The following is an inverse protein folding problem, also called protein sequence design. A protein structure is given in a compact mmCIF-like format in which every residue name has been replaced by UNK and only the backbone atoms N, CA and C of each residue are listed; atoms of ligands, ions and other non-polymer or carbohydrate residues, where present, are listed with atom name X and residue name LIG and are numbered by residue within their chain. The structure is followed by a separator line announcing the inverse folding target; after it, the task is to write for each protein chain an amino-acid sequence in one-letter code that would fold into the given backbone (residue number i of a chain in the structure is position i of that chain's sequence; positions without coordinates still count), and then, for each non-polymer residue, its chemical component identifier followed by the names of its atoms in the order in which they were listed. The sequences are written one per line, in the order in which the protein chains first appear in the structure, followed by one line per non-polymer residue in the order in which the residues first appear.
data_IF_868737237919
#
_entry.id   IF_868737237919
#
_cell.length_a   1.000
_cell.length_b   1.000
_cell.length_c   1.000
_cell.angle_alpha   90.00
_cell.angle_beta   90.00
_cell.angle_gamma   90.00
#
_symmetry.space_group_name_H-M   'P 1'
#
loop_
_entity.id
_entity.type
_entity.pdbx_description
1 polymer ?
#
# COMPACT_ATOMS: atom_id res chain seq x y z
N UNK A 1 105.22 24.03 -22.36
CA UNK A 1 104.58 23.57 -20.95
C UNK A 1 103.16 24.38 -21.24
N UNK A 2 102.35 23.58 -21.94
CA UNK A 2 100.87 23.65 -21.61
C UNK A 2 99.69 24.82 -22.32
N UNK A 3 98.96 25.05 -23.24
CA UNK A 3 97.90 24.56 -23.50
C UNK A 3 96.71 25.27 -23.29
N UNK A 4 96.20 25.91 -24.31
CA UNK A 4 95.21 26.66 -24.14
C UNK A 4 94.36 25.94 -25.49
N UNK A 5 92.83 25.36 -25.41
CA UNK A 5 91.82 25.15 -26.60
C UNK A 5 90.97 26.24 -26.46
N UNK A 6 90.67 26.58 -27.39
CA UNK A 6 89.25 27.64 -28.37
C UNK A 6 88.23 27.13 -27.61
N UNK A 7 87.19 27.81 -28.00
CA UNK A 7 85.72 27.88 -27.50
C UNK A 7 85.00 26.54 -27.84
N UNK A 8 83.72 26.35 -27.25
CA UNK A 8 82.75 25.15 -26.84
C UNK A 8 81.57 26.25 -27.32
N UNK A 9 80.73 25.72 -28.27
CA UNK A 9 79.83 26.06 -28.88
C UNK A 9 78.75 25.70 -28.01
N UNK A 10 77.55 26.36 -27.30
CA UNK A 10 76.52 26.08 -26.15
C UNK A 10 75.05 25.76 -27.33
N UNK A 11 74.07 25.47 -27.34
CA UNK A 11 73.33 24.61 -27.72
C UNK A 11 72.25 25.68 -28.25
N UNK A 12 71.75 25.84 -29.61
CA UNK A 12 70.66 26.89 -30.38
C UNK A 12 69.45 26.90 -29.31
N UNK A 13 68.62 27.96 -28.71
CA UNK A 13 67.26 28.07 -28.58
C UNK A 13 66.47 28.11 -30.03
N UNK A 14 65.79 27.43 -30.00
CA UNK A 14 64.31 27.25 -31.64
C UNK A 14 63.05 28.16 -30.98
N UNK A 15 62.97 29.13 -31.40
CA UNK A 15 61.07 29.59 -31.05
C UNK A 15 60.19 29.32 -31.48
N UNK A 16 59.47 29.30 -30.97
CA UNK A 16 57.79 29.29 -30.54
C UNK A 16 57.05 27.77 -31.67
N UNK A 17 56.07 27.19 -31.06
CA UNK A 17 54.83 26.31 -31.68
C UNK A 17 53.78 27.18 -30.89
N UNK A 18 52.77 27.12 -31.76
CA UNK A 18 51.55 27.82 -30.73
C UNK A 18 50.83 26.97 -29.70
N UNK A 19 50.63 27.16 -28.98
CA UNK A 19 49.87 26.29 -28.06
C UNK A 19 48.47 25.63 -28.68
N UNK A 20 48.14 24.42 -28.83
CA UNK A 20 46.57 24.20 -29.18
C UNK A 20 45.86 24.12 -27.24
N UNK A 21 45.12 24.81 -27.93
CA UNK A 21 44.10 24.72 -26.92
C UNK A 21 42.84 23.35 -26.38
N UNK A 22 43.17 22.94 -25.39
CA UNK A 22 42.64 21.30 -25.32
C UNK A 22 40.85 22.51 -24.95
N UNK A 23 39.78 21.85 -25.94
CA UNK A 23 38.74 21.81 -26.20
C UNK A 23 38.29 20.90 -24.72
N UNK A 24 37.80 21.81 -23.88
CA UNK A 24 37.51 20.91 -22.95
C UNK A 24 35.90 19.82 -23.05
N UNK A 25 36.04 18.37 -22.59
CA UNK A 25 35.15 17.79 -23.27
C UNK A 25 33.65 17.70 -22.93
N UNK A 26 32.90 18.54 -23.78
CA UNK A 26 31.28 18.83 -24.12
C UNK A 26 30.87 17.51 -23.79
N UNK A 27 30.53 17.24 -22.18
CA UNK A 27 30.14 15.49 -22.24
C UNK A 27 29.02 15.63 -20.78
N UNK A 28 28.83 16.94 -20.38
CA UNK A 28 28.06 16.63 -18.77
C UNK A 28 26.30 17.39 -18.67
N UNK A 29 26.01 17.91 -19.80
CA UNK A 29 25.11 18.86 -19.87
C UNK A 29 23.72 18.06 -20.50
N UNK A 30 23.49 17.18 -21.31
CA UNK A 30 22.26 16.30 -21.04
C UNK A 30 21.75 15.49 -20.07
N UNK A 31 22.25 14.74 -19.31
CA UNK A 31 21.99 13.69 -18.26
C UNK A 31 21.66 14.72 -16.98
N UNK A 32 21.94 15.64 -17.11
CA UNK A 32 21.22 16.95 -15.72
C UNK A 32 19.74 16.79 -16.55
N UNK A 33 20.13 17.77 -17.63
CA UNK A 33 18.39 17.91 -18.48
C UNK A 33 17.42 16.95 -18.24
N UNK A 34 17.74 15.64 -19.36
CA UNK A 34 16.73 14.38 -18.58
C UNK A 34 16.67 13.85 -17.38
N UNK A 35 17.06 14.36 -16.50
CA UNK A 35 16.38 14.02 -15.22
C UNK A 35 15.87 14.69 -14.40
N UNK A 36 15.78 16.15 -14.82
CA UNK A 36 15.11 16.92 -14.38
C UNK A 36 13.73 17.21 -15.17
N UNK A 37 13.83 16.59 -16.35
CA UNK A 37 12.94 16.46 -17.08
C UNK A 37 11.33 15.35 -16.42
N UNK A 38 12.19 14.31 -15.99
CA UNK A 38 11.42 13.47 -15.84
C UNK A 38 11.17 13.46 -14.00
N UNK A 39 10.89 14.20 -13.40
CA UNK A 39 11.17 14.91 -12.28
C UNK A 39 9.58 15.71 -12.51
N UNK A 40 10.05 16.34 -13.51
CA UNK A 40 8.94 17.55 -13.87
C UNK A 40 7.71 16.59 -14.23
N UNK A 41 8.27 15.77 -15.14
CA UNK A 41 6.49 14.64 -15.39
C UNK A 41 6.35 14.15 -14.58
N UNK A 42 6.54 13.26 -13.72
CA UNK A 42 6.08 12.77 -11.69
C UNK A 42 5.83 13.86 -11.15
N UNK A 43 5.85 15.21 -11.11
CA UNK A 43 5.21 16.22 -10.06
C UNK A 43 4.26 16.75 -10.53
N UNK A 44 3.69 16.74 -12.56
CA UNK A 44 2.62 17.18 -12.87
C UNK A 44 1.33 16.22 -12.76
N UNK A 45 2.19 14.93 -12.76
CA UNK A 45 1.26 13.45 -12.64
C UNK A 45 1.02 13.82 -11.07
N UNK A 46 1.29 13.81 -9.83
CA UNK A 46 1.34 13.74 -8.66
C UNK A 46 0.12 14.88 -8.23
N UNK A 47 0.11 16.43 -8.69
CA UNK A 47 -0.99 17.53 -8.86
C UNK A 47 -1.83 16.49 -9.80
N UNK A 48 -1.99 16.29 -11.09
CA UNK A 48 -3.11 15.88 -11.59
C UNK A 48 -3.99 15.21 -10.55
N UNK A 49 -3.41 14.35 -9.94
CA UNK A 49 -4.32 13.00 -8.77
C UNK A 49 -4.81 13.50 -8.01
N UNK A 50 -3.73 14.71 -7.21
CA UNK A 50 -4.24 15.33 -6.27
C UNK A 50 -4.95 16.56 -6.43
N UNK A 51 -5.27 16.81 -7.61
CA UNK A 51 -6.68 18.25 -7.87
C UNK A 51 -8.05 17.44 -7.95
N UNK A 52 -8.02 16.13 -8.70
CA UNK A 52 -9.65 15.28 -8.57
C UNK A 52 -9.64 15.05 -7.43
N UNK A 53 -8.44 14.08 -6.32
CA UNK A 53 -8.69 13.37 -5.22
C UNK A 53 -9.00 14.39 -4.03
N UNK A 54 -8.63 15.94 -4.16
CA UNK A 54 -9.31 17.05 -3.02
C UNK A 54 -10.97 17.21 -3.43
N UNK A 55 -11.12 16.69 -4.50
CA UNK A 55 -12.76 17.09 -4.50
C UNK A 55 -13.56 15.95 -4.25
N UNK A 56 -12.71 15.07 -3.79
CA UNK A 56 -14.18 13.69 -2.72
C UNK A 56 -14.33 14.25 -1.46
N UNK A 57 -15.91 14.13 -1.67
CA UNK A 57 -16.44 14.25 -0.22
C UNK A 57 -15.39 12.77 1.04
N UNK A 58 -15.20 13.13 2.38
CA UNK A 58 -14.70 12.45 2.88
C UNK A 58 -15.88 11.66 3.43
N UNK A 59 -16.07 10.66 4.02
CA UNK A 59 -17.24 9.65 4.40
C UNK A 59 -17.49 9.77 5.80
N UNK A 60 -18.79 9.77 6.29
CA UNK A 60 -18.99 10.30 7.68
C UNK A 60 -17.94 9.59 8.38
N UNK A 61 -18.27 10.36 9.57
CA UNK A 61 -17.21 9.31 10.47
C UNK A 61 -17.43 9.95 11.95
N UNK A 62 -17.63 8.50 12.80
CA UNK A 62 -18.41 8.73 14.12
C UNK A 62 -17.58 7.95 15.12
N UNK A 63 -17.52 8.65 16.53
CA UNK A 63 -17.16 8.37 17.50
C UNK A 63 -18.44 7.80 18.76
N UNK A 64 -18.84 6.64 18.35
CA UNK A 64 -20.13 6.31 19.90
C UNK A 64 -19.37 6.11 21.47
N UNK A 65 -19.99 6.58 22.26
CA UNK A 65 -19.73 6.57 23.78
C UNK A 65 -19.56 5.66 23.88
N UNK A 66 -18.92 5.22 25.27
CA UNK A 66 -19.32 3.61 25.82
C UNK A 66 -20.38 3.04 26.16
N UNK A 67 -21.60 3.47 26.14
CA UNK A 67 -22.67 3.18 26.06
C UNK A 67 -23.25 2.85 24.50
N UNK A 68 -23.28 3.49 23.64
CA UNK A 68 -23.68 3.19 22.62
C UNK A 68 -22.67 2.17 21.73
N UNK A 69 -21.28 2.04 22.34
CA UNK A 69 -20.64 0.75 22.06
C UNK A 69 -21.17 -0.40 22.47
N UNK A 70 -21.87 -0.56 23.29
CA UNK A 70 -22.45 -1.47 24.41
C UNK A 70 -23.33 -2.28 23.31
N UNK A 71 -24.15 -1.61 21.91
CA UNK A 71 -24.95 -2.47 21.10
C UNK A 71 -24.62 -1.89 19.96
N UNK A 72 -23.89 -2.86 19.06
CA UNK A 72 -23.51 -2.52 17.39
C UNK A 72 -24.20 -2.37 16.73
N UNK A 73 -25.25 -3.28 16.14
CA UNK A 73 -26.32 -3.14 15.87
C UNK A 73 -27.60 -1.99 15.92
N UNK A 74 -27.47 -1.62 17.15
CA UNK A 74 -28.36 -1.18 17.70
C UNK A 74 -27.83 0.67 16.92
N UNK A 75 -26.39 0.75 17.63
CA UNK A 75 -25.96 1.92 16.99
C UNK A 75 -25.45 2.43 15.38
N UNK A 76 -25.12 0.64 14.87
CA UNK A 76 -25.45 1.39 13.08
C UNK A 76 -26.65 1.52 12.72
N UNK A 77 -27.43 0.92 13.15
CA UNK A 77 -29.41 1.52 12.65
C UNK A 77 -29.36 3.06 13.03
N UNK A 78 -29.05 3.43 14.18
CA UNK A 78 -28.95 5.01 14.75
C UNK A 78 -28.24 6.03 13.70
N UNK A 79 -27.47 5.39 13.14
CA UNK A 79 -26.44 5.92 12.21
C UNK A 79 -26.85 5.99 10.71
N UNK A 80 -27.60 4.89 10.37
CA UNK A 80 -28.17 4.61 8.86
C UNK A 80 -28.75 5.26 8.11
N UNK A 81 -29.30 5.96 8.52
CA UNK A 81 -30.10 7.60 7.70
C UNK A 81 -29.40 8.08 7.24
N UNK A 82 -28.37 8.73 7.92
CA UNK A 82 -27.39 9.72 7.60
C UNK A 82 -25.95 8.96 6.56
N UNK A 83 -25.52 7.75 7.05
CA UNK A 83 -24.89 7.19 6.82
C UNK A 83 -24.74 6.32 5.44
N UNK A 84 -26.37 6.05 5.44
CA UNK A 84 -26.73 5.52 3.74
C UNK A 84 -26.29 6.03 2.93
N UNK A 85 -26.24 7.61 3.00
CA UNK A 85 -26.45 8.17 1.85
C UNK A 85 -24.97 8.26 1.00
N UNK A 86 -24.05 7.74 2.23
CA UNK A 86 -22.60 8.01 1.62
C UNK A 86 -22.36 6.14 1.04
N UNK A 87 -23.03 5.21 1.23
CA UNK A 87 -22.73 3.67 1.20
C UNK A 87 -21.54 3.30 1.97
N UNK A 88 -20.79 4.36 2.60
CA UNK A 88 -19.64 3.97 3.45
C UNK A 88 -19.60 4.67 4.74
N UNK A 89 -19.37 4.25 5.64
CA UNK A 89 -18.85 5.08 7.18
C UNK A 89 -17.38 4.75 7.77
N UNK A 90 -17.04 5.42 8.67
CA UNK A 90 -16.08 5.05 9.57
C UNK A 90 -16.24 5.29 11.13
N UNK A 91 -16.13 4.14 11.56
CA UNK A 91 -16.82 4.61 12.77
C UNK A 91 -15.59 4.14 13.88
N UNK A 92 -14.60 5.12 14.98
CA UNK A 92 -13.60 4.90 15.47
C UNK A 92 -14.02 4.10 17.12
N UNK A 93 -13.81 2.93 16.87
CA UNK A 93 -13.72 2.99 18.21
C UNK A 93 -13.34 3.18 19.86
N UNK A 94 -14.09 3.35 20.69
CA UNK A 94 -13.52 4.19 21.90
C UNK A 94 -12.72 3.15 22.91
N UNK A 95 -12.46 1.88 22.61
CA UNK A 95 -11.60 0.98 23.06
C UNK A 95 -10.73 0.88 22.69
N UNK A 96 -9.37 0.73 22.44
CA UNK A 96 -8.12 0.30 21.88
C UNK A 96 -7.68 -1.50 22.12
N UNK A 97 -7.02 -2.24 21.38
CA UNK A 97 -6.73 -3.36 21.00
C UNK A 97 -5.67 -3.83 22.18
N UNK A 98 -5.27 -4.52 23.09
CA UNK A 98 -4.15 -4.32 23.81
C UNK A 98 -3.44 -5.42 23.35
N UNK A 99 -4.05 -6.26 22.10
CA UNK A 99 -3.14 -7.60 21.83
C UNK A 99 -3.03 -7.22 20.41
N UNK A 100 -1.58 -7.40 19.87
CA UNK A 100 -1.30 -7.30 18.52
C UNK A 100 -1.17 -8.45 17.37
N UNK A 101 -2.16 -8.16 16.41
CA UNK A 101 -2.49 -9.25 15.55
C UNK A 101 -1.76 -10.27 15.25
N UNK A 102 -0.23 -10.17 15.23
CA UNK A 102 0.68 -10.92 14.89
C UNK A 102 0.75 -11.87 16.22
N UNK A 103 -0.04 -11.39 17.38
CA UNK A 103 0.86 -12.95 18.63
C UNK A 103 -0.96 -13.36 18.64
N UNK A 104 -1.93 -12.58 18.48
CA UNK A 104 -3.41 -13.75 18.36
C UNK A 104 -2.89 -14.78 17.37
N UNK A 105 -2.67 -14.42 16.27
CA UNK A 105 -2.51 -15.76 14.93
C UNK A 105 -1.42 -16.11 15.23
N UNK A 106 -0.18 -15.90 15.94
CA UNK A 106 0.97 -16.70 16.08
C UNK A 106 0.79 -17.87 17.31
N UNK A 107 -0.64 -17.65 17.88
CA UNK A 107 -1.21 -18.46 18.68
C UNK A 107 -2.49 -19.69 17.81
N UNK A 108 -2.10 -19.61 16.73
CA UNK A 108 -3.42 -20.67 15.85
C UNK A 108 -2.18 -21.29 15.11
N UNK A 109 -2.25 -23.03 15.83
CA UNK A 109 -1.45 -23.61 15.14
C UNK A 109 -1.02 -23.24 13.33
N UNK A 110 0.07 -23.44 12.84
CA UNK A 110 0.55 -23.70 11.52
C UNK A 110 -0.08 -22.55 10.49
N UNK A 111 -1.13 -21.06 11.02
CA UNK A 111 -1.59 -20.39 10.63
C UNK A 111 0.05 -19.99 9.89
N UNK A 112 -0.59 -20.19 8.17
CA UNK A 112 -0.03 -19.43 7.25
C UNK A 112 -0.83 -18.79 6.22
N UNK A 113 -0.63 -18.39 5.20
CA UNK A 113 -1.24 -18.18 3.65
C UNK A 113 -0.94 -17.87 2.50
N UNK A 114 -1.92 -17.60 1.51
CA UNK A 114 -1.24 -17.79 0.29
C UNK A 114 -1.90 -15.87 -0.38
N UNK A 115 -1.12 -15.89 -1.37
CA UNK A 115 -1.27 -14.40 -1.91
C UNK A 115 -1.72 -14.65 -3.21
N UNK A 116 -2.47 -13.63 -3.51
CA UNK A 116 -2.79 -13.34 -5.06
C UNK A 116 -2.13 -12.15 -5.70
N UNK A 117 -1.84 -12.20 -6.88
CA UNK A 117 -0.79 -11.65 -7.72
C UNK A 117 -1.64 -10.71 -8.06
N UNK A 118 -1.37 -9.23 -8.05
CA UNK A 118 -2.38 -7.83 -8.75
C UNK A 118 -1.26 -7.17 -9.45
N UNK A 119 -1.74 -7.07 -10.72
CA UNK A 119 -0.86 -6.35 -11.67
C UNK A 119 -1.49 -5.08 -11.51
N UNK A 120 -0.26 -3.82 -11.87
CA UNK A 120 -0.70 -2.43 -11.07
C UNK A 120 -0.34 -2.03 -13.04
N UNK A 121 -1.43 -0.95 -13.26
CA UNK A 121 -1.77 -0.13 -14.26
C UNK A 121 -2.69 -0.66 -15.27
N UNK A 122 -3.29 -0.03 -16.10
CA UNK A 122 -4.43 -0.39 -17.03
C UNK A 122 -3.93 -1.58 -17.89
N UNK A 123 -4.98 -2.24 -16.72
CA UNK A 123 -5.00 -3.91 -17.42
C UNK A 123 -6.04 -3.75 -18.35
N UNK A 124 -5.59 -3.86 -19.62
CA UNK A 124 -6.47 -3.72 -21.26
C UNK A 124 -6.99 -5.18 -21.23
N UNK A 125 -7.87 -5.82 -20.34
CA UNK A 125 -9.14 -6.73 -20.45
C UNK A 125 -9.67 -6.40 -21.74
N UNK A 126 -9.76 -7.49 -22.40
CA UNK A 126 -10.55 -7.08 -24.15
C UNK A 126 -11.92 -8.36 -23.36
N UNK A 127 -12.10 -8.94 -22.66
CA UNK A 127 -13.05 -9.83 -21.92
C UNK A 127 -12.98 -10.26 -20.82
N UNK A 128 -14.08 -10.48 -20.11
CA UNK A 128 -14.49 -10.54 -18.51
C UNK A 128 -13.99 -11.93 -18.23
N UNK A 129 -14.14 -12.60 -19.31
CA UNK A 129 -13.77 -14.50 -18.97
C UNK A 129 -12.15 -14.28 -19.16
N UNK A 130 -11.38 -13.68 -19.49
CA UNK A 130 -9.63 -13.07 -19.20
C UNK A 130 -9.25 -12.78 -18.22
N UNK A 131 -9.79 -12.17 -16.87
CA UNK A 131 -9.53 -11.71 -15.96
C UNK A 131 -9.69 -12.75 -14.98
N UNK A 132 -8.23 -12.77 -15.00
CA UNK A 132 -7.40 -14.24 -13.75
C UNK A 132 -6.55 -13.09 -12.88
N UNK A 133 -6.90 -13.09 -11.81
CA UNK A 133 -5.86 -12.90 -10.94
C UNK A 133 -4.85 -14.50 -10.68
N UNK A 134 -3.53 -13.93 -10.66
CA UNK A 134 -2.48 -15.26 -10.67
C UNK A 134 -2.35 -16.00 -9.00
N UNK A 135 -2.49 -17.02 -8.98
CA UNK A 135 -2.28 -17.28 -7.04
C UNK A 135 -0.94 -17.41 -6.73
N UNK A 136 -0.45 -16.36 -6.40
CA UNK A 136 0.90 -16.87 -5.53
C UNK A 136 1.36 -18.37 -5.48
N UNK A 137 2.92 -18.75 -5.59
CA UNK A 137 3.50 -20.05 -5.63
C UNK A 137 3.62 -20.53 -4.06
N UNK A 138 3.50 -19.50 -3.24
CA UNK A 138 4.43 -19.46 -1.98
C UNK A 138 3.01 -19.20 -0.69
N UNK A 139 3.37 -19.68 0.13
CA UNK A 139 2.65 -19.60 1.64
C UNK A 139 3.67 -18.88 2.68
N UNK A 140 3.05 -18.08 3.05
CA UNK A 140 3.42 -16.74 3.99
C UNK A 140 3.00 -17.06 5.75
N UNK A 141 4.43 -16.82 6.52
CA UNK A 141 3.30 -16.13 7.76
C UNK A 141 3.31 -14.53 7.95
N UNK A 142 2.87 -14.09 8.88
CA UNK A 142 2.59 -12.38 8.62
C UNK A 142 3.80 -11.56 8.59
N UNK A 143 4.76 -12.20 9.64
CA UNK A 143 6.19 -12.08 9.91
C UNK A 143 6.95 -11.83 8.68
N UNK A 144 7.08 -12.95 7.91
CA UNK A 144 7.25 -13.35 6.03
C UNK A 144 6.98 -12.35 5.07
N UNK A 145 5.73 -11.99 5.60
CA UNK A 145 5.04 -10.87 4.44
C UNK A 145 5.34 -9.83 4.61
N UNK A 146 5.33 -9.43 6.37
CA UNK A 146 5.57 -8.02 6.36
C UNK A 146 7.23 -7.37 5.99
N UNK A 147 7.74 -8.44 6.11
CA UNK A 147 9.14 -8.33 5.91
C UNK A 147 9.66 -7.75 4.44
N UNK A 148 9.05 -8.79 3.91
CA UNK A 148 8.74 -8.77 1.96
C UNK A 148 8.10 -7.53 1.43
N UNK A 149 6.99 -6.82 2.12
CA UNK A 149 6.32 -5.43 2.32
C UNK A 149 7.03 -4.61 2.10
N UNK A 150 7.66 -4.57 3.31
CA UNK A 150 8.65 -3.12 3.75
C UNK A 150 9.97 -3.27 2.89
N UNK A 151 10.57 -5.12 2.51
CA UNK A 151 11.63 -4.71 1.49
C UNK A 151 11.03 -4.20 -0.05
N UNK A 152 10.18 -4.46 -0.51
CA UNK A 152 9.49 -4.26 -1.37
C UNK A 152 9.55 -2.45 -1.69
N UNK A 153 8.73 -1.98 -0.70
CA UNK A 153 8.42 -1.07 -0.49
C UNK A 153 9.55 0.09 -0.76
N UNK A 154 11.03 -0.41 0.54
CA UNK A 154 11.99 0.47 -0.02
C UNK A 154 12.42 0.25 -0.84
N UNK A 155 12.57 -0.56 -1.83
CA UNK A 155 13.07 -0.66 -3.13
C UNK A 155 12.70 -0.06 -3.83
N UNK A 156 11.15 0.08 -3.85
CA UNK A 156 10.26 1.13 -4.88
C UNK A 156 10.24 2.34 -4.54
N UNK A 157 10.97 2.87 -3.12
CA UNK A 157 11.11 4.51 -3.45
C UNK A 157 12.79 4.77 -3.57
N UNK A 158 13.59 3.86 -3.79
CA UNK A 158 15.00 3.81 -3.65
C UNK A 158 15.81 4.39 -2.36
N UNK A 159 14.96 3.39 -1.10
CA UNK A 159 15.61 3.54 0.00
C UNK A 159 14.89 4.34 1.11
N UNK A 160 13.78 5.21 0.53
CA UNK A 160 13.44 6.02 1.78
C UNK A 160 12.94 5.08 2.69
N UNK A 161 13.00 5.16 3.80
CA UNK A 161 12.40 4.53 5.37
C UNK A 161 11.55 5.02 5.75
N UNK A 162 10.23 4.32 5.99
CA UNK A 162 8.98 4.15 7.05
C UNK A 162 7.89 4.33 5.41
N UNK A 163 6.58 4.27 6.19
CA UNK A 163 5.61 4.39 5.08
C UNK A 163 5.19 5.04 4.29
N UNK A 164 4.85 5.64 3.12
CA UNK A 164 4.32 6.63 2.40
C UNK A 164 3.34 7.85 3.27
N UNK A 165 3.22 9.13 2.99
CA UNK A 165 2.33 9.25 3.96
C UNK A 165 0.86 8.85 2.78
N UNK A 166 -0.39 8.63 3.21
CA UNK A 166 -1.64 8.33 2.83
C UNK A 166 -2.00 8.74 1.11
N UNK A 167 -2.04 10.52 1.64
CA UNK A 167 -2.58 10.80 0.51
C UNK A 167 -1.15 10.22 -0.55
N UNK A 168 -0.13 10.52 -0.24
CA UNK A 168 1.12 10.71 -1.10
C UNK A 168 0.94 9.42 -2.02
N UNK A 169 0.24 8.61 -1.39
CA UNK A 169 0.06 6.21 -1.69
C UNK A 169 -0.50 6.77 -2.80
N UNK A 170 -1.95 7.41 -2.49
CA UNK A 170 -3.33 7.45 -2.81
C UNK A 170 -2.90 7.88 -4.23
N UNK A 171 -1.91 9.36 -4.88
CA UNK A 171 -1.82 10.05 -5.79
C UNK A 171 -0.53 9.07 -6.96
N UNK A 172 0.43 7.81 -5.70
CA UNK A 172 1.32 7.46 -6.46
C UNK A 172 0.41 6.37 -7.50
N UNK A 173 -0.98 5.49 -6.48
CA UNK A 173 -1.22 4.34 -6.72
C UNK A 173 -2.51 5.13 -8.05
N UNK A 174 -2.62 6.02 -8.26
CA UNK A 174 -4.10 6.14 -9.08
C UNK A 174 -2.84 6.93 -10.63
N UNK A 175 -1.80 7.32 -9.89
CA UNK A 175 -0.87 7.77 -11.50
C UNK A 175 0.00 6.04 -12.19
N UNK A 176 -0.12 5.46 -11.71
CA UNK A 176 0.80 3.92 -11.91
C UNK A 176 -0.73 3.34 -12.41
N UNK A 177 -1.98 3.27 -12.00
CA UNK A 177 -3.05 2.73 -12.75
C UNK A 177 -3.32 3.46 -14.22
N UNK A 178 -3.12 5.05 -14.04
CA UNK A 178 -2.89 5.36 -15.42
C UNK A 178 -2.04 5.46 -16.25
N UNK A 179 -1.10 4.76 -16.18
CA UNK A 179 0.56 4.44 -16.50
C UNK A 179 -0.04 3.27 -17.42
N UNK A 180 0.02 3.41 -18.61
CA UNK A 180 -0.17 2.11 -19.80
C UNK A 180 1.51 0.83 -19.15
N UNK A 181 0.97 -0.25 -18.97
CA UNK A 181 2.14 -1.16 -18.60
C UNK A 181 2.80 -0.99 -17.95
N UNK A 182 2.70 -0.55 -16.79
CA UNK A 182 3.70 -0.42 -15.24
C UNK A 182 4.65 -1.24 -15.43
N UNK A 183 4.38 -2.88 -15.12
CA UNK A 183 5.06 -3.88 -15.38
C UNK A 183 5.31 -3.85 -13.65
N UNK A 184 4.47 -3.96 -12.84
CA UNK A 184 5.11 -3.59 -10.96
C UNK A 184 3.19 -4.74 -10.77
N UNK A 185 3.67 -5.67 -10.19
CA UNK A 185 2.97 -6.61 -9.35
C UNK A 185 3.14 -6.29 -8.24
N UNK A 186 2.16 -6.52 -7.43
CA UNK A 186 2.19 -6.61 -5.90
C UNK A 186 0.89 -7.67 -5.55
N UNK A 187 1.44 -8.59 -3.85
CA UNK A 187 0.58 -9.56 -3.87
C UNK A 187 -0.42 -9.06 -2.49
N UNK A 188 -1.19 -9.75 -2.31
CA UNK A 188 -2.47 -9.27 -1.83
C UNK A 188 -2.93 -10.89 -0.74
N UNK A 189 -2.94 -10.74 0.33
CA UNK A 189 -3.77 -11.98 1.34
C UNK A 189 -4.91 -11.93 1.62
N UNK A 190 -5.83 -12.22 0.43
CA UNK A 190 -7.22 -11.55 0.37
C UNK A 190 -8.02 -13.22 0.59
N UNK A 191 -9.53 -12.90 1.46
CA UNK A 191 -9.74 -14.30 1.43
C UNK A 191 -8.98 -15.17 2.47
N UNK A 192 -8.25 -14.71 3.49
CA UNK A 192 -8.10 -15.92 4.54
C UNK A 192 -8.49 -16.33 5.53
N UNK A 193 -9.39 -17.36 5.97
CA UNK A 193 -9.76 -17.80 6.86
C UNK A 193 -9.17 -17.57 8.32
N UNK A 194 -10.06 -16.87 9.15
CA UNK A 194 -9.18 -16.76 10.39
C UNK A 194 -9.52 -15.39 11.36
N UNK A 195 -9.15 -14.61 12.24
CA UNK A 195 -9.49 -13.89 13.26
C UNK A 195 -8.56 -13.64 13.77
N UNK A 196 -8.17 -12.30 14.06
CA UNK A 196 -7.31 -11.49 14.95
C UNK A 196 -8.17 -10.47 15.81
N UNK A 197 -9.02 -11.05 16.44
CA UNK A 197 -9.78 -10.81 17.06
C UNK A 197 -9.50 -12.28 18.48
N UNK A 198 -8.87 -11.86 19.79
CA UNK A 198 -9.05 -12.61 21.05
C UNK A 198 -10.23 -11.93 21.93
N UNK A 199 -11.02 -13.56 22.70
CA UNK A 199 -11.67 -12.87 23.57
C UNK A 199 -11.25 -12.29 25.19
N UNK A 200 -9.99 -12.43 25.15
CA UNK A 200 -9.37 -11.47 26.44
C UNK A 200 -9.09 -10.48 25.76
N UNK A 201 -8.47 -9.90 24.60
CA UNK A 201 -8.46 -8.24 24.55
C UNK A 201 -9.35 -7.69 24.59
N UNK A 202 -9.67 -6.30 24.98
CA UNK A 202 -10.64 -5.42 25.56
C UNK A 202 -11.80 -5.31 24.43
N UNK A 203 -11.34 -5.28 23.53
CA UNK A 203 -11.95 -5.05 22.08
C UNK A 203 -12.82 -6.29 21.39
N UNK A 204 -11.63 -7.08 21.55
CA UNK A 204 -12.13 -9.07 21.43
C UNK A 204 -13.15 -9.33 22.03
N UNK A 205 -12.97 -8.74 23.63
CA UNK A 205 -14.58 -9.53 24.34
C UNK A 205 -15.43 -8.33 24.21
N UNK A 206 -15.50 -7.88 23.72
CA UNK A 206 -16.99 -6.51 22.96
C UNK A 206 -17.96 -7.29 21.99
N UNK A 207 -18.71 -7.15 21.67
CA UNK A 207 -20.14 -7.52 20.50
C UNK A 207 -19.33 -6.89 19.19
N UNK A 208 -18.83 -5.76 18.98
CA UNK A 208 -17.90 -5.66 17.92
C UNK A 208 -17.19 -6.51 17.53
N UNK A 209 -16.33 -7.78 18.41
CA UNK A 209 -15.73 -8.59 17.55
C UNK A 209 -16.44 -9.19 16.37
N UNK A 210 -15.80 -9.09 15.50
CA UNK A 210 -16.62 -9.85 14.38
C UNK A 210 -16.91 -11.42 14.02
N UNK A 211 -16.49 -12.31 14.70
CA UNK A 211 -16.95 -13.16 15.16
C UNK A 211 -17.60 -13.48 16.35
N UNK A 212 -18.64 -12.54 16.68
CA UNK A 212 -19.88 -12.64 17.38
C UNK A 212 -20.51 -11.60 16.56
N UNK A 213 -20.57 -10.55 15.56
CA UNK A 213 -21.21 -9.74 15.59
C UNK A 213 -22.29 -10.52 14.64
N UNK A 214 -21.95 -11.24 13.39
CA UNK A 214 -22.81 -12.07 13.11
C UNK A 214 -24.40 -12.86 13.49
N UNK A 215 -23.74 -13.38 14.81
CA UNK A 215 -24.67 -14.38 15.82
C UNK A 215 -25.68 -13.33 16.87
N UNK A 216 -25.33 -11.75 17.23
CA UNK A 216 -26.06 -11.12 18.07
C UNK A 216 -27.83 -10.98 17.99
N UNK A 217 -28.39 -11.10 18.39
CA UNK A 217 -30.16 -11.71 18.73
C UNK A 217 -30.27 -10.58 17.14
N UNK A 218 -30.14 -9.23 16.73
CA UNK A 218 -31.04 -8.63 15.66
C UNK A 218 -30.13 -8.72 14.71
N UNK A 219 -29.41 -10.05 14.36
CA UNK A 219 -28.59 -10.53 13.30
C UNK A 219 -29.81 -10.90 12.95
N UNK A 220 -29.83 -11.03 11.45
CA UNK A 220 -30.75 -12.15 10.77
C UNK A 220 -29.88 -13.76 10.61
N UNK A 221 -28.68 -13.21 10.38
CA UNK A 221 -27.37 -14.31 10.32
C UNK A 221 -26.95 -15.47 11.20
N UNK A 222 -28.11 -15.16 12.24
CA UNK A 222 -27.92 -15.90 13.57
C UNK A 222 -28.63 -17.12 13.08
N UNK A 223 -29.49 -16.99 12.32
CA UNK A 223 -30.30 -18.10 11.78
C UNK A 223 -29.88 -19.12 10.97
N UNK A 224 -28.38 -18.09 10.31
CA UNK A 224 -27.81 -19.48 9.43
C UNK A 224 -26.88 -19.93 9.81
N UNK A 225 -27.27 -22.08 9.98
CA UNK A 225 -26.86 -22.70 10.16
C UNK A 225 -25.44 -23.23 9.84
N UNK A 226 -24.95 -22.90 8.49
CA UNK A 226 -23.70 -22.80 7.70
C UNK A 226 -22.96 -22.62 7.88
N UNK A 227 -21.73 -22.97 8.40
CA UNK A 227 -20.03 -21.96 8.24
C UNK A 227 -20.44 -21.39 6.59
N UNK A 228 -20.47 -20.20 6.02
CA UNK A 228 -20.09 -19.42 5.24
C UNK A 228 -18.78 -18.13 5.50
N UNK A 229 -17.37 -18.74 5.64
CA UNK A 229 -16.79 -17.70 5.35
C UNK A 229 -16.73 -15.99 4.57
N UNK A 230 -16.60 -15.19 5.37
CA UNK A 230 -16.91 -13.95 4.98
C UNK A 230 -18.39 -13.44 5.31
N UNK A 231 -19.05 -14.33 5.84
CA UNK A 231 -20.64 -14.11 6.15
C UNK A 231 -20.86 -14.78 7.53
N UNK A 232 -20.53 -15.53 8.12
CA UNK A 232 -21.01 -16.10 9.33
C UNK A 232 -19.87 -15.89 10.02
N UNK A 233 -18.52 -16.19 9.42
CA UNK A 233 -17.18 -15.99 10.26
C UNK A 233 -16.43 -15.04 9.47
N UNK A 234 -15.55 -14.03 9.89
CA UNK A 234 -14.68 -13.19 9.75
C UNK A 234 -13.92 -13.70 8.42
N UNK A 235 -13.16 -12.88 7.49
CA UNK A 235 -11.94 -13.48 7.04
C UNK A 235 -11.00 -12.42 7.22
N UNK A 236 -9.30 -12.68 6.95
CA UNK A 236 -8.45 -11.79 6.83
C UNK A 236 -8.31 -11.01 5.87
N UNK A 237 -7.70 -10.06 6.26
CA UNK A 237 -7.31 -9.62 4.66
C UNK A 237 -5.41 -9.04 4.62
N UNK A 238 -4.44 -9.70 4.16
CA UNK A 238 -3.06 -9.16 4.63
C UNK A 238 -2.79 -8.45 3.20
N UNK A 239 -2.63 -6.99 3.53
CA UNK A 239 -2.03 -6.29 2.26
C UNK A 239 -1.01 -5.63 2.38
N UNK A 240 -0.19 -5.32 1.29
CA UNK A 240 0.83 -4.38 1.54
C UNK A 240 0.85 -3.41 0.27
N UNK A 241 1.70 -2.33 0.65
CA UNK A 241 1.22 -0.88 -0.16
C UNK A 241 0.92 -1.29 -1.93
N UNK A 242 -0.01 -0.99 -2.34
CA UNK A 242 -0.83 -0.87 -3.60
C UNK A 242 -2.02 -2.28 -3.96
N UNK A 243 -1.85 -2.94 -3.05
CA UNK A 243 -2.86 -4.09 -2.82
C UNK A 243 -4.29 -3.48 -2.85
N UNK A 244 -4.97 -3.95 -3.73
CA UNK A 244 -6.07 -3.07 -3.69
C UNK A 244 -7.44 -4.08 -3.89
N UNK A 245 -8.69 -3.78 -3.92
CA UNK A 245 -9.61 -4.70 -4.04
C UNK A 245 -11.03 -4.07 -5.05
N UNK A 246 -10.94 -4.22 -6.26
CA UNK A 246 -11.40 -3.48 -7.08
C UNK A 246 -13.21 -3.23 -6.69
N UNK A 247 -13.77 -2.51 -7.47
CA UNK A 247 -15.10 -2.23 -6.90
C UNK A 247 -15.79 -3.06 -7.37
N UNK A 248 -17.04 -3.02 -6.21
CA UNK A 248 -17.84 -4.75 -6.30
C UNK A 248 -19.06 -4.12 -5.47
N UNK A 249 -20.27 -5.22 -5.05
CA UNK A 249 -21.50 -5.24 -3.95
C UNK A 249 -21.13 -6.21 -3.14
N UNK A 250 -21.59 -6.27 -2.18
CA UNK A 250 -21.90 -7.55 -1.15
C UNK A 250 -22.06 -8.68 -1.69
N UNK A 251 -22.02 -9.99 -1.64
CA UNK A 251 -23.69 -11.12 -2.45
C UNK A 251 -24.35 -10.73 -1.01
N UNK A 252 -24.90 -10.64 -2.02
CA UNK A 252 -26.83 -10.59 -1.42
C UNK A 252 -27.08 -9.43 -0.99
N UNK A 253 -26.40 -8.00 -1.10
CA UNK A 253 -26.13 -7.00 -1.25
C UNK A 253 -26.40 -6.35 0.78
N UNK A 254 -25.78 -7.70 1.52
CA UNK A 254 -25.34 -7.88 2.46
C UNK A 254 -24.32 -6.40 3.39
N UNK A 255 -24.66 -5.91 4.50
CA UNK A 255 -23.65 -5.09 5.17
C UNK A 255 -22.38 -5.26 5.55
N UNK A 256 -21.35 -4.76 5.07
CA UNK A 256 -19.66 -5.21 5.28
C UNK A 256 -19.66 -4.55 6.47
N UNK A 257 -18.61 -5.03 7.07
CA UNK A 257 -17.90 -4.24 8.40
C UNK A 257 -16.17 -4.95 8.28
N UNK A 258 -15.37 -3.98 8.28
CA UNK A 258 -13.88 -4.04 8.03
C UNK A 258 -13.34 -3.42 9.28
N UNK A 259 -12.38 -4.41 10.13
CA UNK A 259 -12.02 -3.67 10.98
C UNK A 259 -10.50 -4.00 10.76
N UNK A 260 -9.29 -2.79 10.89
CA UNK A 260 -8.12 -2.64 10.56
C UNK A 260 -7.34 -2.77 12.04
N UNK A 261 -7.08 -4.31 12.20
CA UNK A 261 -5.85 -4.89 12.97
C UNK A 261 -4.18 -3.74 13.50
N UNK A 262 -3.89 -3.48 12.65
CA UNK A 262 -2.93 -2.89 12.40
C UNK A 262 -2.12 -2.67 11.37
N UNK A 263 -1.33 -1.48 10.88
CA UNK A 263 -0.73 -1.63 9.29
C UNK A 263 -0.80 -0.25 8.92
N UNK A 264 -0.44 -0.03 7.94
CA UNK A 264 -0.29 1.50 7.67
C UNK A 264 -2.05 1.57 7.11
N UNK A 265 -2.51 2.74 6.55
CA UNK A 265 -3.49 2.88 6.29
C UNK A 265 -4.49 2.05 4.99
N UNK A 266 -5.59 1.96 5.34
CA UNK A 266 -6.52 1.57 3.91
C UNK A 266 -7.44 2.50 3.11
N UNK A 267 -7.06 3.14 2.40
CA UNK A 267 -7.68 4.43 1.46
C UNK A 267 -8.67 3.38 0.66
#
# INVERSE_FOLDING_TARGET
MRAHPGPQRGPKASPDAPAREAQAPMGGSGRRSRRQHKLDVAIQRHQEQEAWLSTLPDAPTYRPSAEEWGDPLAYIRSIQPEASLAGIALIHAPVAPALAPGRVLADVPGFRFTTRIQALGRQRWTAWDSVRFEEGDREYTLEEFAAEAAAAEAAWYGGLAGPLPPRTAECEYWALQSSPNSGKIVEYGNDVEGTAFHPCDPLGATKWNLNVLPHEPASVLRHCHAHVPGVTSPMLYVGRLFSAFAWHVEDQHLYSINYAHAGAAKV
#
